data_IF_461161764452
#
_entry.id   IF_461161764452
#
_cell.length_a   1.000
_cell.length_b   1.000
_cell.length_c   1.000
_cell.angle_alpha   90.00
_cell.angle_beta   90.00
_cell.angle_gamma   90.00
#
_symmetry.space_group_name_H-M   'P 1'
#
loop_
_entity.id
_entity.type
_entity.pdbx_description
1 polymer ?
#
# COMPACT_ATOMS: atom_id res chain seq x y z
N UNK A 1 16.89 23.49 4.82
CA UNK A 1 15.31 23.84 5.34
C UNK A 1 15.09 21.96 5.02
N UNK A 2 14.26 21.59 5.84
CA UNK A 2 13.93 19.86 6.68
C UNK A 2 12.29 20.24 5.94
N UNK A 3 11.84 19.22 5.34
CA UNK A 3 11.01 18.57 4.90
C UNK A 3 10.33 17.30 5.18
N UNK A 4 9.99 17.16 6.42
CA UNK A 4 8.66 16.54 6.82
C UNK A 4 7.37 16.12 6.11
N UNK A 5 7.74 14.83 5.12
CA UNK A 5 6.26 14.18 4.82
C UNK A 5 5.87 13.04 5.22
N UNK A 6 5.15 13.41 5.73
CA UNK A 6 4.51 12.08 6.40
C UNK A 6 2.33 12.07 6.04
N UNK A 7 1.98 10.72 6.69
CA UNK A 7 0.48 11.33 5.80
C UNK A 7 -0.26 11.69 6.93
N UNK A 8 -1.50 12.32 6.65
CA UNK A 8 -2.52 12.93 7.26
C UNK A 8 -3.20 12.49 8.76
N UNK A 9 -2.98 11.65 8.65
CA UNK A 9 -3.10 10.73 10.18
C UNK A 9 -2.60 11.75 11.47
N UNK A 10 -4.42 11.93 12.58
CA UNK A 10 -3.92 12.90 13.30
C UNK A 10 -2.96 12.81 14.39
N UNK A 11 -1.90 11.83 14.47
CA UNK A 11 -1.14 11.88 15.24
C UNK A 11 0.38 12.36 14.44
N UNK A 12 0.32 11.92 13.36
CA UNK A 12 1.37 12.23 12.47
C UNK A 12 1.17 13.99 12.38
N UNK A 13 -0.11 14.33 12.85
CA UNK A 13 -0.02 16.10 13.09
C UNK A 13 1.06 16.24 13.72
N UNK A 14 -0.11 15.86 15.12
CA UNK A 14 0.72 15.94 16.39
C UNK A 14 2.11 16.16 16.49
N UNK A 15 2.86 15.09 15.82
CA UNK A 15 4.12 14.43 16.24
C UNK A 15 4.99 15.46 15.46
N UNK A 16 4.35 16.17 13.89
CA UNK A 16 4.95 17.12 13.34
C UNK A 16 5.00 18.78 14.39
N UNK A 17 3.69 19.03 15.08
CA UNK A 17 3.64 19.91 15.56
C UNK A 17 5.08 19.85 16.93
N UNK A 18 5.08 18.69 17.53
CA UNK A 18 5.93 18.43 18.67
C UNK A 18 7.60 18.76 17.66
N UNK A 19 7.53 18.46 16.97
CA UNK A 19 8.93 18.05 16.35
C UNK A 19 9.31 20.02 15.85
N UNK A 20 7.97 20.85 15.10
CA UNK A 20 8.46 21.72 14.86
C UNK A 20 9.02 22.67 15.95
N UNK A 21 8.97 22.60 17.19
CA UNK A 21 10.02 23.37 18.53
C UNK A 21 11.47 23.23 18.09
N UNK A 22 11.51 21.54 18.03
CA UNK A 22 13.43 21.46 17.86
C UNK A 22 13.48 22.10 16.79
N UNK A 23 12.71 22.26 15.46
CA UNK A 23 13.20 22.41 14.06
C UNK A 23 12.07 23.32 13.66
N UNK A 24 12.64 24.76 13.71
CA UNK A 24 11.11 25.71 13.67
C UNK A 24 11.38 26.20 12.17
N UNK A 25 11.94 25.48 11.31
CA UNK A 25 12.32 26.07 9.91
C UNK A 25 11.84 24.97 9.22
N UNK A 26 11.29 23.49 9.73
CA UNK A 26 10.84 22.40 9.22
C UNK A 26 9.41 22.82 8.27
N UNK A 27 9.27 22.63 7.11
CA UNK A 27 7.91 22.03 6.79
C UNK A 27 7.52 20.64 6.79
N UNK A 28 5.92 21.28 7.29
CA UNK A 28 5.52 19.44 7.53
C UNK A 28 4.36 19.32 5.92
N UNK A 29 4.27 18.70 5.25
CA UNK A 29 3.64 18.45 4.08
C UNK A 29 3.25 17.00 4.25
N UNK A 30 1.59 17.14 4.12
CA UNK A 30 0.95 15.74 3.80
C UNK A 30 1.62 15.33 2.45
N UNK A 31 1.64 13.41 2.74
CA UNK A 31 2.00 12.74 1.18
C UNK A 31 0.83 12.92 0.17
N UNK A 32 1.35 13.42 -0.90
CA UNK A 32 -0.02 13.49 -2.02
C UNK A 32 -0.12 12.26 -2.05
N UNK A 33 1.03 11.15 -2.14
CA UNK A 33 0.80 9.69 -2.60
C UNK A 33 -0.80 8.68 -2.09
N UNK A 34 -0.41 9.82 -0.61
CA UNK A 34 -1.56 8.87 0.51
C UNK A 34 -2.69 9.28 0.03
N UNK A 35 -2.75 10.95 -0.46
CA UNK A 35 -4.31 11.22 -0.73
C UNK A 35 -4.87 10.89 -1.80
N UNK A 36 -3.83 10.72 -3.11
CA UNK A 36 -4.15 9.67 -4.16
C UNK A 36 -4.62 8.44 -3.25
N UNK A 37 -4.45 7.66 -2.76
CA UNK A 37 -4.24 6.19 -2.33
C UNK A 37 -5.65 6.27 -1.67
N UNK A 38 -6.32 7.34 -1.04
CA UNK A 38 -7.58 7.14 -0.50
C UNK A 38 -8.89 7.69 -1.16
N UNK A 39 -8.18 8.49 -2.39
CA UNK A 39 -9.26 8.67 -3.17
C UNK A 39 -9.31 7.61 -4.18
N UNK A 40 -8.37 6.71 -4.71
CA UNK A 40 -8.37 5.74 -5.29
C UNK A 40 -9.50 4.38 -4.38
N UNK A 41 -9.27 4.48 -3.13
CA UNK A 41 -9.97 3.61 -2.35
C UNK A 41 -11.59 3.82 -2.06
N UNK A 42 -11.85 5.28 -2.04
CA UNK A 42 -12.94 5.29 -2.07
C UNK A 42 -14.03 5.15 -3.57
N UNK A 43 -13.36 5.54 -4.46
CA UNK A 43 -13.87 5.32 -5.78
C UNK A 43 -13.86 3.72 -5.71
N UNK A 44 -13.02 2.42 -5.53
CA UNK A 44 -13.20 1.20 -4.83
C UNK A 44 -14.24 1.11 -4.59
N UNK A 45 -14.51 1.64 -2.84
CA UNK A 45 -15.69 0.94 -2.19
C UNK A 45 -16.93 1.48 -3.24
N UNK A 46 -16.97 2.38 -3.94
CA UNK A 46 -18.20 2.30 -5.05
C UNK A 46 -18.65 1.23 -6.20
N UNK A 47 -17.73 0.44 -6.40
CA UNK A 47 -17.59 -0.71 -6.65
C UNK A 47 -17.41 -1.86 -6.79
N UNK A 48 -17.99 -2.25 -5.77
CA UNK A 48 -17.96 -3.07 -4.83
C UNK A 48 -18.29 -4.38 -5.82
N UNK A 49 -18.82 -4.82 -6.71
CA UNK A 49 -19.01 -5.80 -8.10
C UNK A 49 -17.28 -5.76 -8.41
N UNK A 50 -16.83 -5.02 -9.01
CA UNK A 50 -15.47 -5.19 -9.54
C UNK A 50 -14.52 -5.50 -8.42
N UNK A 51 -14.47 -5.75 -7.28
CA UNK A 51 -13.86 -6.13 -5.96
C UNK A 51 -13.83 -7.74 -6.23
N UNK A 52 -15.43 -7.80 -6.42
CA UNK A 52 -15.95 -9.48 -5.80
C UNK A 52 -15.34 -10.04 -7.55
N UNK A 53 -15.22 -9.35 -8.29
CA UNK A 53 -14.62 -9.96 -9.67
C UNK A 53 -13.42 -10.04 -9.42
N UNK A 54 -12.59 -9.43 -9.28
CA UNK A 54 -10.98 -9.55 -8.85
C UNK A 54 -10.80 -11.13 -7.56
N UNK A 55 -11.63 -10.72 -6.60
CA UNK A 55 -11.87 -11.73 -5.72
C UNK A 55 -12.32 -12.96 -6.42
N UNK A 56 -12.56 -13.27 -7.04
CA UNK A 56 -13.12 -14.77 -8.14
C UNK A 56 -11.99 -15.40 -8.48
N UNK A 57 -11.66 -14.63 -9.89
CA UNK A 57 -10.32 -14.11 -10.71
C UNK A 57 -9.39 -14.49 -9.64
N UNK A 58 -9.03 -13.78 -8.76
CA UNK A 58 -7.78 -14.37 -7.58
C UNK A 58 -8.25 -15.52 -7.11
N UNK A 59 -9.30 -16.26 -6.70
CA UNK A 59 -9.34 -17.30 -6.26
C UNK A 59 -9.17 -18.54 -7.19
N UNK A 60 -9.48 -18.25 -8.49
CA UNK A 60 -9.15 -18.98 -9.46
C UNK A 60 -7.86 -19.33 -10.21
N UNK A 61 -6.97 -18.27 -9.74
CA UNK A 61 -5.70 -18.30 -10.26
C UNK A 61 -4.56 -18.53 -9.07
N UNK A 62 -5.41 -18.63 -7.50
CA UNK A 62 -4.47 -18.45 -6.12
C UNK A 62 -3.78 -19.64 -6.51
N UNK A 63 -3.99 -21.02 -6.95
CA UNK A 63 -3.25 -22.35 -6.95
C UNK A 63 -2.65 -22.55 -8.11
N UNK A 64 -3.00 -21.34 -9.46
CA UNK A 64 -2.14 -21.65 -10.71
C UNK A 64 -1.37 -22.24 -10.76
N UNK A 65 -0.78 -24.06 -10.71
CA UNK A 65 0.45 -24.47 -10.90
C UNK A 65 0.97 -24.34 -12.01
N UNK A 66 0.68 -23.91 -13.24
CA UNK A 66 1.36 -23.20 -14.60
C UNK A 66 2.30 -22.09 -13.94
N UNK A 67 1.68 -21.31 -13.34
CA UNK A 67 2.72 -20.05 -12.91
C UNK A 67 3.24 -20.10 -11.79
N UNK A 68 3.35 -21.20 -11.07
CA UNK A 68 4.30 -21.51 -9.86
C UNK A 68 5.35 -22.19 -10.78
N UNK A 69 4.94 -23.24 -11.40
CA UNK A 69 5.85 -23.96 -12.17
C UNK A 69 6.77 -23.12 -12.90
N UNK A 70 6.39 -21.84 -14.17
CA UNK A 70 7.07 -21.31 -14.59
C UNK A 70 7.99 -20.21 -13.93
N UNK A 71 7.34 -19.95 -12.81
CA UNK A 71 8.20 -18.84 -11.78
C UNK A 71 9.66 -20.01 -11.49
N UNK A 72 9.74 -20.84 -10.41
CA UNK A 72 10.32 -21.93 -10.39
C UNK A 72 11.73 -22.01 -11.65
N UNK A 73 11.06 -22.30 -12.68
CA UNK A 73 11.84 -22.39 -13.83
C UNK A 73 12.68 -21.28 -14.43
N UNK A 74 11.82 -19.88 -14.26
CA UNK A 74 12.39 -18.76 -14.30
C UNK A 74 13.37 -18.20 -13.63
N UNK A 75 13.28 -18.56 -12.21
CA UNK A 75 13.72 -17.92 -11.01
C UNK A 75 13.90 -19.11 -10.13
N UNK A 76 14.83 -20.01 -9.90
CA UNK A 76 15.22 -21.48 -9.00
C UNK A 76 15.36 -21.19 -7.66
N UNK A 77 16.45 -19.57 -8.08
CA UNK A 77 16.94 -19.52 -6.46
C UNK A 77 15.83 -18.34 -5.79
N UNK A 78 14.99 -18.10 -6.04
CA UNK A 78 13.69 -17.02 -5.46
C UNK A 78 12.71 -17.86 -4.45
N UNK A 79 12.59 -18.15 -3.21
CA UNK A 79 11.82 -18.81 -3.04
C UNK A 79 10.38 -18.10 -2.77
N UNK A 80 9.19 -19.07 -3.38
CA UNK A 80 7.61 -18.35 -3.08
C UNK A 80 7.67 -17.71 -2.43
N UNK A 81 6.61 -16.66 -2.72
CA UNK A 81 6.13 -16.05 -1.27
C UNK A 81 5.69 -16.22 -0.40
N UNK A 82 5.24 -16.69 0.96
CA UNK A 82 4.94 -17.19 1.50
C UNK A 82 3.45 -17.06 2.00
N UNK A 83 2.40 -18.02 2.35
CA UNK A 83 0.90 -18.11 2.07
C UNK A 83 0.75 -16.90 2.73
N UNK A 84 -0.17 -16.17 2.28
CA UNK A 84 -1.06 -15.26 3.22
C UNK A 84 -1.80 -16.05 4.72
N UNK A 85 -0.99 -15.01 5.64
CA UNK A 85 -1.78 -15.65 6.96
C UNK A 85 -3.26 -15.00 6.65
N UNK A 86 -4.09 -16.18 7.26
CA UNK A 86 -5.85 -15.63 7.44
C UNK A 86 -5.92 -15.16 8.49
#
# INVERSE_FOLDING_TARGET
MFLFVTDAAPYMKKAAGALKVLFSSMLHLTCLVHGLHRIAEHIRCLFPDVDRLISNVKKVFLKAPSRVQLFKEMAPEIPLPTQPYL
#
